data_IF_025335116045
#
_entry.id   IF_025335116045
#
_cell.length_a   1.000
_cell.length_b   1.000
_cell.length_c   1.000
_cell.angle_alpha   90.00
_cell.angle_beta   90.00
_cell.angle_gamma   90.00
#
_symmetry.space_group_name_H-M   'P 1'
#
loop_
_entity.id
_entity.type
_entity.pdbx_description
1 polymer ?
#
# COMPACT_ATOMS: atom_id res chain seq x y z
N UNK A 1 -2.14 0.42 -7.61
CA UNK A 1 -1.13 0.72 -9.01
C UNK A 1 0.12 -0.24 -9.31
N UNK A 2 1.03 -0.07 -10.38
CA UNK A 2 1.96 -1.23 -10.50
C UNK A 2 2.81 -1.09 -9.55
N UNK A 3 3.46 -0.73 -8.44
CA UNK A 3 4.34 -0.88 -7.07
C UNK A 3 3.60 -2.07 -6.24
N UNK A 4 2.28 -2.50 -6.74
CA UNK A 4 1.81 -3.37 -5.32
C UNK A 4 2.04 -4.84 -6.23
N UNK A 5 0.85 -5.82 -5.46
CA UNK A 5 1.19 -7.09 -6.60
C UNK A 5 0.80 -7.31 -6.92
N UNK A 6 -0.68 -6.45 -7.71
CA UNK A 6 -1.60 -6.34 -8.59
C UNK A 6 -1.89 -4.80 -8.80
N UNK A 7 -2.22 -4.72 -10.10
CA UNK A 7 -2.72 -3.45 -10.22
C UNK A 7 -3.75 -3.58 -11.08
N UNK A 8 -4.44 -2.41 -11.08
CA UNK A 8 -5.83 -1.66 -12.09
C UNK A 8 -5.60 -0.09 -12.70
N UNK A 9 -4.18 -0.37 -12.96
CA UNK A 9 -4.59 1.35 -12.67
C UNK A 9 -3.53 2.00 -11.58
N UNK A 10 -4.89 2.42 -10.73
CA UNK A 10 -5.07 3.07 -9.89
C UNK A 10 -6.82 2.29 -8.68
N UNK A 11 -6.29 2.20 -7.74
CA UNK A 11 -7.73 1.69 -7.01
C UNK A 11 -7.56 1.59 -5.17
N UNK A 12 -8.66 0.67 -4.59
CA UNK A 12 -8.50 1.02 -3.62
C UNK A 12 -9.80 0.42 -2.73
N UNK A 13 -10.00 -0.54 -1.97
CA UNK A 13 -11.09 -1.61 -1.38
C UNK A 13 -10.81 -1.12 -0.08
N UNK A 14 -12.53 -0.77 0.72
CA UNK A 14 -12.99 -0.75 2.18
C UNK A 14 -13.95 -1.94 2.08
N UNK A 15 -13.44 -2.81 3.16
CA UNK A 15 -14.40 -3.96 3.34
C UNK A 15 -14.73 -3.85 5.09
N UNK A 16 -15.73 -4.18 5.16
CA UNK A 16 -16.51 -4.64 7.13
C UNK A 16 -17.13 -5.19 7.06
N UNK A 17 -17.45 -5.63 8.33
CA UNK A 17 -18.52 -6.78 8.64
C UNK A 17 -19.97 -5.41 9.14
N UNK A 18 -19.76 -4.24 9.63
CA UNK A 18 -20.46 -3.49 9.71
C UNK A 18 -21.23 -2.87 8.51
N UNK A 19 -22.24 -2.92 8.33
CA UNK A 19 -22.88 -2.40 7.48
C UNK A 19 -23.00 -0.74 6.80
N UNK A 20 -23.19 -0.16 8.00
CA UNK A 20 -23.74 1.06 8.16
C UNK A 20 -22.06 1.47 7.39
N UNK A 21 -20.73 1.05 7.65
CA UNK A 21 -19.58 1.27 7.29
C UNK A 21 -19.51 1.43 5.88
N UNK A 22 -19.88 0.32 5.35
CA UNK A 22 -20.19 -0.24 3.71
C UNK A 22 -21.22 1.21 3.00
N UNK A 23 -22.25 1.31 3.88
CA UNK A 23 -23.06 2.15 3.11
C UNK A 23 -22.66 3.66 3.25
N UNK A 24 -22.02 4.06 4.21
CA UNK A 24 -21.24 5.75 3.96
C UNK A 24 -20.37 5.26 3.48
N UNK A 25 -19.19 4.51 3.12
CA UNK A 25 -18.33 4.46 2.23
C UNK A 25 -18.77 4.34 0.61
N UNK A 26 -19.68 3.94 0.79
CA UNK A 26 -20.60 3.69 -0.74
C UNK A 26 -20.55 5.57 -1.33
N UNK A 27 -21.53 6.26 -0.02
CA UNK A 27 -22.09 7.28 -0.57
C UNK A 27 -20.69 8.34 -0.42
N UNK A 28 -19.72 7.82 -0.13
CA UNK A 28 -18.31 8.89 -0.47
C UNK A 28 -17.78 8.70 -1.66
N UNK A 29 -17.87 7.14 -2.12
CA UNK A 29 -17.54 7.10 -3.40
C UNK A 29 -18.38 7.42 -4.56
N UNK A 30 -19.86 7.80 -4.39
CA UNK A 30 -20.77 8.60 -5.41
C UNK A 30 -20.81 10.18 -5.11
N UNK A 31 -20.13 10.75 -4.52
CA UNK A 31 -19.80 11.99 -3.99
C UNK A 31 -21.07 12.57 -3.20
N UNK A 32 -20.76 11.74 -2.18
CA UNK A 32 -21.86 11.95 -0.76
C UNK A 32 -23.65 11.57 -1.11
N UNK A 33 -23.79 10.99 -2.02
CA UNK A 33 -24.96 10.49 -2.42
C UNK A 33 -25.49 10.08 -1.74
N UNK A 34 -26.81 10.01 -0.98
CA UNK A 34 -27.72 9.19 -0.78
C UNK A 34 -28.07 7.43 -1.10
N UNK A 35 -28.37 7.66 -2.44
CA UNK A 35 -28.66 6.90 -3.54
C UNK A 35 -27.19 6.42 -3.55
N UNK A 36 -26.52 4.93 -3.24
CA UNK A 36 -25.76 4.12 -3.69
C UNK A 36 -25.93 3.01 -4.61
N UNK A 37 -27.03 2.54 -4.75
CA UNK A 37 -27.47 1.31 -5.35
C UNK A 37 -27.35 1.36 -6.85
N UNK A 38 -26.85 2.59 -7.71
CA UNK A 38 -26.41 2.77 -8.70
C UNK A 38 -25.01 1.64 -9.02
N UNK A 39 -25.42 0.86 -9.79
CA UNK A 39 -24.35 -0.17 -10.71
C UNK A 39 -24.80 -1.66 -10.15
N UNK A 40 -25.79 -1.60 -9.14
CA UNK A 40 -26.56 -2.84 -8.68
C UNK A 40 -28.22 -2.43 -9.39
N UNK A 41 -28.39 -1.47 -9.88
CA UNK A 41 -29.74 -1.41 -10.23
C UNK A 41 -30.21 -2.28 -11.72
N UNK A 42 -29.11 -2.44 -12.23
CA UNK A 42 -29.12 -3.26 -13.24
C UNK A 42 -29.61 -4.76 -12.80
N UNK A 43 -28.83 -4.89 -11.54
CA UNK A 43 -29.21 -6.86 -11.42
C UNK A 43 -30.47 -6.67 -9.94
N UNK A 44 -31.36 -5.27 -9.57
CA UNK A 44 -32.31 -5.75 -8.97
C UNK A 44 -33.63 -5.77 -9.95
N UNK A 45 -34.78 -7.13 -9.50
CA UNK A 45 -35.89 -7.38 -10.39
C UNK A 45 -36.30 -6.17 -11.26
N UNK A 46 -36.80 -6.01 -12.10
CA UNK A 46 -37.32 -4.94 -12.83
C UNK A 46 -36.58 -3.72 -13.05
N UNK A 47 -35.22 -3.98 -12.86
CA UNK A 47 -34.48 -2.74 -12.92
C UNK A 47 -34.55 -1.51 -12.06
N UNK A 48 -35.74 -1.55 -10.86
CA UNK A 48 -35.88 0.00 -10.09
C UNK A 48 -35.93 -0.97 -8.56
N UNK A 49 -35.56 0.29 -7.72
CA UNK A 49 -35.47 0.25 -6.40
C UNK A 49 -36.70 0.18 -5.74
N UNK A 50 -37.68 0.61 -6.66
CA UNK A 50 -39.13 1.64 -5.99
C UNK A 50 -39.16 2.55 -5.02
N UNK A 51 -38.21 3.11 -4.48
CA UNK A 51 -38.14 3.76 -3.39
C UNK A 51 -37.46 5.55 -3.95
N UNK A 52 -36.89 5.28 -5.09
CA UNK A 52 -36.72 6.38 -5.89
C UNK A 52 -37.15 8.06 -5.35
N UNK A 53 -38.53 8.01 -5.18
CA UNK A 53 -39.26 9.39 -4.44
C UNK A 53 -39.83 9.07 -2.79
N UNK A 54 -39.00 8.11 -2.30
CA UNK A 54 -39.55 7.82 -0.63
C UNK A 54 -39.00 8.30 0.17
N UNK A 55 -38.05 9.34 -0.02
CA UNK A 55 -37.00 10.06 0.89
C UNK A 55 -37.32 11.45 0.81
N UNK A 56 -37.79 12.37 1.52
CA UNK A 56 -37.82 13.91 1.85
C UNK A 56 -36.64 14.68 2.77
N UNK A 57 -36.37 15.68 2.18
CA UNK A 57 -35.63 16.65 2.77
C UNK A 57 -36.62 17.41 3.79
N UNK A 58 -36.13 17.11 5.41
CA UNK A 58 -37.03 18.05 6.37
C UNK A 58 -36.93 19.40 5.39
N UNK A 59 -38.17 19.99 5.93
CA UNK A 59 -38.33 21.56 5.52
C UNK A 59 -38.83 21.31 4.14
N UNK A 60 -38.61 20.60 4.15
CA UNK A 60 -39.49 20.53 2.25
C UNK A 60 -41.17 19.87 2.01
N UNK A 61 -41.83 20.43 1.15
CA UNK A 61 -43.33 20.12 1.53
C UNK A 61 -43.49 19.27 -0.20
N UNK A 62 -42.34 19.36 -0.57
CA UNK A 62 -42.33 18.23 -1.54
C UNK A 62 -41.53 17.37 -2.00
N UNK A 63 -41.72 15.64 -2.49
CA UNK A 63 -40.83 14.81 -2.77
C UNK A 63 -39.30 15.34 -3.79
N UNK A 64 -38.15 14.69 -3.42
CA UNK A 64 -37.21 14.92 -4.25
C UNK A 64 -36.65 13.08 -4.85
N UNK A 65 -36.11 13.46 -5.78
CA UNK A 65 -35.38 12.05 -6.21
C UNK A 65 -34.04 11.90 -5.59
N UNK A 66 -34.23 10.34 -4.38
CA UNK A 66 -33.49 10.65 -3.72
C UNK A 66 -31.63 10.10 -4.28
N UNK A 67 -31.86 10.00 -5.61
CA UNK A 67 -30.30 10.30 -6.66
C UNK A 67 -29.99 11.76 -6.31
N UNK A 68 -30.60 13.01 -6.05
CA UNK A 68 -29.92 13.92 -5.73
C UNK A 68 -30.07 14.29 -4.46
N UNK A 69 -29.84 13.72 -3.45
CA UNK A 69 -29.84 13.70 -2.19
C UNK A 69 -28.30 13.88 -1.73
N UNK A 70 -27.70 14.64 -1.46
CA UNK A 70 -25.99 14.33 -0.92
C UNK A 70 -26.66 14.81 0.29
N UNK A 71 -26.45 13.60 1.17
CA UNK A 71 -25.89 13.50 3.10
C UNK A 71 -24.70 13.24 3.70
N UNK A 72 -23.82 13.30 2.74
CA UNK A 72 -22.56 13.34 2.74
C UNK A 72 -21.48 14.15 1.99
N UNK A 73 -20.22 15.35 2.22
CA UNK A 73 -19.55 15.81 1.52
C UNK A 73 -18.49 14.42 1.14
N UNK A 74 -18.81 14.18 -0.31
CA UNK A 74 -18.26 13.10 -1.16
C UNK A 74 -17.40 13.07 -2.28
N UNK A 75 -16.21 11.98 -3.13
CA UNK A 75 -15.61 12.39 -4.05
C UNK A 75 -16.16 11.22 -5.29
N UNK A 76 -15.87 11.31 -6.38
CA UNK A 76 -16.03 10.75 -7.59
C UNK A 76 -14.84 9.65 -7.40
N UNK A 77 -15.08 8.44 -6.66
CA UNK A 77 -14.07 7.43 -7.05
C UNK A 77 -14.74 6.16 -7.15
N UNK A 78 -15.55 6.22 -7.83
CA UNK A 78 -16.04 5.28 -8.74
C UNK A 78 -15.31 4.29 -9.31
N UNK A 79 -14.84 2.66 -9.48
CA UNK A 79 -14.36 2.08 -10.32
C UNK A 79 -15.05 2.17 -11.57
N UNK A 80 -13.65 2.09 -12.80
CA UNK A 80 -13.96 2.14 -14.11
C UNK A 80 -13.90 0.40 -14.29
N UNK A 81 -15.24 -0.15 -15.71
CA UNK A 81 -14.95 -1.55 -15.94
C UNK A 81 -13.61 -1.74 -16.27
N UNK A 82 -13.24 -0.83 -17.20
CA UNK A 82 -11.70 -1.21 -17.61
C UNK A 82 -10.99 -1.67 -16.58
N UNK A 83 -10.96 -0.89 -15.15
CA UNK A 83 -9.93 -1.14 -13.98
C UNK A 83 -10.06 -2.86 -13.40
N UNK A 84 -11.33 -3.09 -13.48
CA UNK A 84 -12.24 -4.45 -13.65
C UNK A 84 -11.35 -5.35 -14.54
N UNK A 85 -11.72 -4.88 -15.44
CA UNK A 85 -10.97 -6.24 -16.39
C UNK A 85 -9.60 -6.31 -16.52
N UNK A 86 -8.95 -5.69 -16.00
CA UNK A 86 -7.48 -5.50 -16.00
C UNK A 86 -6.90 -6.49 -14.42
N UNK A 87 -7.79 -5.99 -13.31
CA UNK A 87 -8.04 -6.59 -12.47
C UNK A 87 -8.28 -8.17 -12.42
N UNK A 88 -8.98 -8.66 -13.20
CA UNK A 88 -9.57 -10.11 -13.42
C UNK A 88 -7.94 -10.55 -13.87
N UNK A 89 -6.89 -10.52 -14.93
CA UNK A 89 -6.60 -10.75 -15.73
C UNK A 89 -4.95 -10.83 -14.68
N UNK A 90 -5.03 -9.96 -13.73
CA UNK A 90 -3.84 -9.56 -12.46
C UNK A 90 -4.17 -11.14 -11.60
N UNK A 91 -5.61 -11.16 -11.38
CA UNK A 91 -5.63 -12.11 -10.10
C UNK A 91 -5.28 -13.58 -10.63
N UNK A 92 -5.65 -13.71 -12.10
CA UNK A 92 -5.08 -15.26 -12.75
C UNK A 92 -3.57 -15.12 -12.38
N UNK A 93 -2.84 -14.19 -11.82
CA UNK A 93 -1.12 -14.25 -12.20
C UNK A 93 -0.61 -14.03 -10.52
N UNK A 94 -1.60 -13.88 -9.74
CA UNK A 94 -1.32 -13.54 -7.86
C UNK A 94 -0.29 -14.45 -7.17
N UNK A 95 -0.94 -15.76 -7.20
CA UNK A 95 -0.12 -17.17 -6.99
C UNK A 95 1.47 -17.14 -7.50
N UNK A 96 1.91 -16.60 -9.20
CA UNK A 96 3.04 -16.50 -9.36
C UNK A 96 3.37 -15.41 -9.04
N UNK A 97 3.20 -14.51 -8.40
CA UNK A 97 3.35 -12.94 -7.88
C UNK A 97 3.95 -13.38 -6.62
N UNK A 98 2.85 -13.68 -5.90
CA UNK A 98 3.31 -14.07 -4.51
C UNK A 98 4.53 -14.90 -4.65
N UNK A 99 4.65 -16.19 -5.35
CA UNK A 99 5.79 -17.14 -4.98
C UNK A 99 6.99 -16.25 -5.03
N UNK A 100 7.27 -15.63 -6.63
CA UNK A 100 8.30 -15.25 -6.81
C UNK A 100 9.05 -14.10 -5.99
N UNK A 101 8.20 -13.19 -5.12
CA UNK A 101 8.26 -12.33 -4.40
C UNK A 101 9.18 -12.83 -3.45
N UNK A 102 8.54 -13.73 -2.54
CA UNK A 102 9.21 -14.46 -1.27
C UNK A 102 10.52 -15.62 -1.41
N UNK A 103 10.36 -15.96 -2.53
CA UNK A 103 11.49 -16.26 -3.53
C UNK A 103 12.60 -15.51 -3.04
N UNK A 104 12.45 -14.10 -3.81
CA UNK A 104 13.44 -12.87 -3.98
C UNK A 104 13.98 -12.42 -2.63
N UNK A 105 12.57 -12.12 -1.75
CA UNK A 105 12.87 -11.67 -0.34
C UNK A 105 13.98 -12.49 0.15
N UNK A 106 13.45 -14.17 -0.08
CA UNK A 106 14.97 -15.23 1.10
C UNK A 106 16.21 -14.87 0.56
N UNK A 107 16.20 -14.73 -0.63
CA UNK A 107 17.65 -14.47 -1.65
C UNK A 107 18.48 -13.21 -0.94
N UNK A 108 17.77 -12.03 -0.90
CA UNK A 108 17.88 -10.91 -0.88
C UNK A 108 18.11 -10.88 0.71
N UNK A 109 17.24 -11.04 1.32
CA UNK A 109 17.67 -11.18 2.84
C UNK A 109 18.88 -12.08 3.63
N UNK A 110 19.40 -13.09 2.95
CA UNK A 110 20.58 -13.71 2.64
C UNK A 110 21.68 -13.04 2.20
N UNK A 111 21.45 -12.57 1.54
CA UNK A 111 22.74 -11.53 1.13
C UNK A 111 22.96 -10.07 2.21
N UNK A 112 22.10 -9.88 2.39
CA UNK A 112 22.21 -8.75 3.69
C UNK A 112 22.74 -9.16 4.81
N UNK A 113 22.21 -10.46 5.69
CA UNK A 113 22.37 -11.21 6.77
C UNK A 113 23.78 -11.44 6.72
N UNK A 114 24.45 -12.27 5.43
CA UNK A 114 25.63 -12.83 5.54
C UNK A 114 26.74 -11.88 5.55
N UNK A 115 26.78 -10.98 5.43
CA UNK A 115 27.38 -9.52 4.32
C UNK A 115 27.32 -8.04 5.18
N UNK A 116 26.23 -8.02 5.98
CA UNK A 116 26.37 -6.53 6.72
C UNK A 116 25.95 -6.69 8.09
N UNK A 117 26.98 -5.56 8.51
CA UNK A 117 27.00 -5.48 10.07
C UNK A 117 26.06 -4.45 10.44
N UNK A 118 25.73 -4.21 11.25
CA UNK A 118 24.95 -3.37 12.49
C UNK A 118 23.46 -3.01 11.79
N UNK A 119 22.83 -4.36 11.17
CA UNK A 119 21.85 -4.40 10.24
C UNK A 119 20.06 -5.51 11.11
N UNK A 120 19.34 -5.06 11.12
CA UNK A 120 18.26 -6.57 11.28
C UNK A 120 17.09 -6.45 10.21
N UNK A 121 16.93 -7.83 10.20
CA UNK A 121 16.05 -7.82 8.90
C UNK A 121 14.61 -8.00 9.57
N UNK A 122 13.60 -7.25 8.61
CA UNK A 122 12.27 -7.82 9.32
C UNK A 122 11.62 -9.38 8.80
N UNK A 123 11.24 -10.37 10.07
CA UNK A 123 10.76 -11.59 10.03
C UNK A 123 9.46 -11.54 9.57
N UNK A 124 8.46 -12.77 9.34
CA UNK A 124 6.99 -12.39 9.18
C UNK A 124 6.87 -13.70 10.51
N UNK A 125 5.54 -13.19 11.20
CA UNK A 125 5.24 -13.78 12.58
C UNK A 125 4.70 -15.51 11.68
N UNK A 126 4.80 -16.13 13.10
CA UNK A 126 4.92 -17.75 12.85
C UNK A 126 3.07 -17.98 11.97
N UNK A 127 2.54 -17.18 12.41
CA UNK A 127 1.40 -17.93 11.73
C UNK A 127 1.14 -17.17 10.53
N UNK A 128 2.34 -16.54 9.45
CA UNK A 128 2.10 -15.51 8.45
C UNK A 128 2.19 -16.57 7.74
N UNK A 129 2.03 -16.12 6.27
CA UNK A 129 2.77 -16.36 4.80
C UNK A 129 2.56 -15.34 3.94
N UNK A 130 3.29 -13.98 4.41
CA UNK A 130 3.44 -13.18 3.81
C UNK A 130 4.24 -12.76 2.41
N UNK A 131 3.39 -12.46 1.78
CA UNK A 131 4.06 -11.76 0.15
C UNK A 131 4.85 -10.24 0.47
N UNK A 132 5.43 -10.24 0.70
CA UNK A 132 6.26 -8.88 1.01
C UNK A 132 6.36 -7.82 -0.57
N UNK A 133 6.20 -6.72 0.18
CA UNK A 133 6.19 -5.56 -0.81
C UNK A 133 7.96 -5.20 -1.57
N UNK A 134 8.41 -5.28 -0.27
CA UNK A 134 10.13 -4.94 -0.59
C UNK A 134 10.42 -5.75 0.66
N UNK A 135 11.61 -5.50 0.91
CA UNK A 135 12.81 -6.63 1.83
C UNK A 135 13.26 -5.07 3.05
N UNK A 136 12.27 -5.03 4.06
CA UNK A 136 12.50 -4.22 5.45
C UNK A 136 13.68 -4.52 5.96
N UNK A 137 14.84 -3.33 6.20
CA UNK A 137 16.22 -3.45 6.45
C UNK A 137 16.22 -2.08 7.84
N UNK A 138 16.28 -2.74 9.00
CA UNK A 138 16.37 -1.99 10.18
C UNK A 138 17.63 -1.91 10.64
N UNK A 139 18.32 -0.19 10.64
CA UNK A 139 19.90 -0.49 10.94
C UNK A 139 20.40 0.19 12.30
N UNK A 140 21.18 0.10 12.98
CA UNK A 140 21.21 0.34 14.17
C UNK A 140 21.35 1.65 14.59
N UNK A 141 21.92 2.12 13.93
CA UNK A 141 21.95 4.04 13.40
C UNK A 141 21.39 4.27 12.52
N UNK A 142 20.84 6.22 12.20
CA UNK A 142 20.62 6.82 10.98
C UNK A 142 21.84 7.05 10.19
N UNK A 143 22.94 7.02 10.53
CA UNK A 143 24.67 7.08 10.39
C UNK A 143 24.35 5.65 9.47
N UNK A 144 24.60 4.12 9.61
CA UNK A 144 24.72 3.17 8.93
C UNK A 144 23.55 2.96 8.01
N UNK A 145 22.46 3.34 8.42
CA UNK A 145 21.61 3.40 7.44
C UNK A 145 21.90 4.65 6.06
N UNK A 146 22.10 5.92 6.30
CA UNK A 146 22.59 6.92 5.41
C UNK A 146 23.29 6.20 4.54
N UNK A 147 24.92 5.73 5.01
CA UNK A 147 25.98 4.82 4.56
C UNK A 147 25.92 4.06 3.60
N UNK A 148 24.30 3.19 3.85
CA UNK A 148 24.32 1.88 3.08
C UNK A 148 22.86 2.38 2.06
N UNK A 149 22.17 3.29 2.16
CA UNK A 149 21.35 3.80 1.00
C UNK A 149 22.03 4.09 0.01
N UNK A 150 23.13 5.58 0.29
CA UNK A 150 24.28 5.96 -0.17
C UNK A 150 24.97 5.31 -1.39
N UNK A 151 25.70 4.35 -0.73
CA UNK A 151 26.20 3.08 -1.25
C UNK A 151 25.50 2.00 -2.50
N UNK A 152 24.34 1.68 -2.01
CA UNK A 152 22.96 1.10 -2.92
C UNK A 152 22.82 1.91 -3.71
N UNK A 153 22.10 2.91 -4.27
CA UNK A 153 21.79 4.31 -4.90
C UNK A 153 22.89 4.81 -5.94
N UNK A 154 24.69 4.64 -5.32
CA UNK A 154 24.97 4.72 -6.23
C UNK A 154 25.58 3.84 -7.24
N UNK A 155 25.19 2.07 -6.39
CA UNK A 155 24.99 0.89 -7.74
C UNK A 155 23.89 0.82 -8.05
N UNK A 156 23.36 1.78 -8.38
CA UNK A 156 21.61 1.71 -9.19
C UNK A 156 20.68 0.78 -8.54
N UNK A 157 20.85 0.13 -7.08
CA UNK A 157 20.23 -0.29 -6.10
C UNK A 157 18.87 0.37 -5.66
N UNK A 158 17.73 0.53 -5.57
CA UNK A 158 16.84 1.52 -5.54
C UNK A 158 16.64 1.32 -4.21
N UNK A 159 16.80 2.12 -3.56
CA UNK A 159 16.08 2.11 -2.08
C UNK A 159 14.92 2.97 -1.95
N UNK A 160 14.26 2.79 -0.57
CA UNK A 160 13.00 3.29 -0.25
C UNK A 160 13.01 3.50 1.22
N UNK A 161 12.51 4.85 1.99
CA UNK A 161 12.31 5.27 2.98
C UNK A 161 11.45 4.34 3.51
N UNK A 162 10.96 3.57 4.95
CA UNK A 162 9.75 2.84 5.14
C UNK A 162 8.63 3.67 4.98
N UNK A 163 8.36 4.48 3.62
CA UNK A 163 7.13 5.26 3.84
C UNK A 163 7.09 6.53 4.83
N UNK A 164 6.14 6.83 5.34
CA UNK A 164 6.29 8.56 5.70
C UNK A 164 7.21 7.97 7.40
N UNK A 165 7.69 7.07 7.99
CA UNK A 165 7.64 6.66 9.55
C UNK A 165 7.19 7.44 10.40
N UNK A 166 6.93 8.82 11.26
CA UNK A 166 6.03 9.47 11.63
C UNK A 166 5.40 10.40 10.95
N UNK A 167 4.15 10.51 10.30
CA UNK A 167 3.66 11.38 9.47
C UNK A 167 3.42 12.45 10.34
N UNK A 168 3.16 12.64 11.54
CA UNK A 168 3.24 13.55 12.53
C UNK A 168 4.31 14.90 12.49
N UNK A 169 5.71 14.35 11.51
CA UNK A 169 6.54 14.83 12.03
C UNK A 169 6.87 15.94 10.21
N UNK A 170 5.31 15.55 9.49
CA UNK A 170 5.55 16.18 8.20
C UNK A 170 4.80 17.20 8.47
N UNK A 171 5.05 18.70 7.71
CA UNK A 171 4.12 19.83 7.83
C UNK A 171 2.59 19.80 7.88
N UNK A 172 2.25 18.97 6.93
CA UNK A 172 0.65 18.55 6.88
C UNK A 172 0.17 18.47 7.91
N UNK A 173 1.01 17.22 8.94
CA UNK A 173 0.53 16.79 9.92
C UNK A 173 0.46 17.08 11.65
N UNK A 174 1.52 17.82 11.10
CA UNK A 174 2.44 18.21 13.04
C UNK A 174 1.65 18.77 13.88
N UNK A 175 -0.03 19.22 13.56
CA UNK A 175 -0.84 20.15 14.25
C UNK A 175 -1.54 18.98 15.03
N UNK A 176 -1.75 18.02 14.30
CA UNK A 176 -2.66 16.92 14.57
C UNK A 176 -2.58 15.98 16.15
N UNK A 177 -1.12 15.96 16.03
CA UNK A 177 -0.87 15.31 17.74
C UNK A 177 0.99 15.18 17.89
N UNK A 178 1.18 14.93 19.10
CA UNK A 178 2.73 15.03 19.71
C UNK A 178 3.42 14.15 19.00
N UNK A 179 4.47 14.33 18.22
CA UNK A 179 5.48 13.25 17.62
C UNK A 179 5.71 12.66 18.97
N UNK A 180 6.05 13.14 19.58
CA UNK A 180 7.10 12.18 20.71
C UNK A 180 6.37 11.03 21.62
N UNK A 181 4.81 10.93 21.10
CA UNK A 181 4.21 9.66 21.86
C UNK A 181 4.61 8.33 21.30
N UNK A 182 5.20 8.65 19.78
CA UNK A 182 5.03 7.47 18.59
C UNK A 182 6.89 7.17 18.47
N UNK A 183 7.58 6.71 19.47
CA UNK A 183 9.10 6.43 19.33
C UNK A 183 9.03 5.44 18.44
N UNK A 184 7.91 4.51 18.04
CA UNK A 184 8.67 3.59 17.69
C UNK A 184 8.31 4.07 15.92
N UNK A 185 7.86 4.96 15.81
CA UNK A 185 7.46 5.93 14.51
C UNK A 185 8.28 6.27 13.76
N UNK A 186 9.16 7.12 14.96
CA UNK A 186 10.08 7.80 14.67
C UNK A 186 11.52 6.98 14.22
N UNK A 187 11.65 6.07 15.33
CA UNK A 187 12.77 5.13 14.60
C UNK A 187 12.71 4.70 13.33
N UNK A 188 11.49 4.24 12.85
CA UNK A 188 11.21 3.75 11.48
C UNK A 188 11.64 4.67 10.72
N UNK A 189 11.21 6.06 10.92
CA UNK A 189 11.52 6.90 10.13
C UNK A 189 13.17 7.39 10.00
N UNK A 190 13.53 7.32 11.27
CA UNK A 190 15.25 7.36 11.25
C UNK A 190 16.55 6.27 10.65
N UNK A 191 15.96 5.48 11.01
CA UNK A 191 16.58 3.67 11.09
C UNK A 191 16.04 2.91 9.78
N UNK A 192 14.94 2.97 9.42
CA UNK A 192 14.53 2.12 8.16
C UNK A 192 14.28 2.40 6.80
N UNK A 193 14.56 1.22 5.78
CA UNK A 193 14.85 1.36 4.49
C UNK A 193 14.27 0.31 3.46
N UNK A 194 13.74 0.13 2.65
CA UNK A 194 14.14 -1.27 2.17
C UNK A 194 14.03 -1.13 0.36
N UNK A 195 14.50 -2.01 0.25
CA UNK A 195 15.17 -2.67 -1.60
C UNK A 195 13.65 -3.63 -2.13
N UNK A 196 13.57 -3.70 -2.96
CA UNK A 196 12.40 -3.93 -3.69
C UNK A 196 12.20 -5.72 -3.72
N UNK A 197 11.70 -6.23 -4.40
CA UNK A 197 11.75 -7.54 -4.01
C UNK A 197 10.68 -8.06 -4.80
N UNK A 198 10.63 -7.64 -6.46
CA UNK A 198 9.60 -7.74 -7.45
C UNK A 198 9.46 -9.06 -8.54
N UNK A 199 8.66 -9.42 -8.36
CA UNK A 199 8.96 -10.96 -9.24
C UNK A 199 9.06 -10.89 -10.46
N UNK A 200 9.38 -9.55 -11.18
CA UNK A 200 10.36 -9.08 -12.31
C UNK A 200 11.51 -9.58 -12.39
N UNK A 201 12.60 -9.72 -11.44
CA UNK A 201 13.83 -9.78 -11.13
C UNK A 201 13.96 -10.72 -12.12
N UNK A 202 15.12 -10.98 -12.65
CA UNK A 202 16.06 -11.56 -13.61
C UNK A 202 16.80 -12.33 -12.30
N UNK A 203 17.70 -13.26 -13.06
CA UNK A 203 18.93 -14.40 -11.85
C UNK A 203 19.54 -13.70 -12.26
N UNK A 204 20.00 -12.89 -13.32
CA UNK A 204 21.32 -11.88 -13.28
C UNK A 204 20.74 -10.00 -12.43
N UNK A 205 19.96 -9.80 -12.45
CA UNK A 205 19.34 -8.48 -11.79
C UNK A 205 19.74 -9.54 -9.78
N UNK A 206 18.78 -10.34 -9.48
CA UNK A 206 19.65 -10.94 -8.04
C UNK A 206 21.19 -11.13 -7.88
N UNK A 207 21.97 -11.49 -8.78
CA UNK A 207 23.34 -11.81 -8.56
C UNK A 207 23.73 -10.20 -8.61
N UNK A 208 23.52 -9.37 -9.63
CA UNK A 208 24.22 -8.20 -8.92
C UNK A 208 23.98 -7.62 -7.86
N UNK A 209 22.60 -8.15 -7.33
CA UNK A 209 22.27 -7.26 -5.95
C UNK A 209 23.27 -8.22 -4.72
N UNK A 210 23.80 -8.95 -5.05
CA UNK A 210 24.65 -9.73 -4.56
C UNK A 210 25.87 -9.49 -4.75
N UNK A 211 26.42 -9.21 -5.37
CA UNK A 211 27.55 -8.57 -5.71
C UNK A 211 28.06 -7.33 -5.44
N UNK A 212 27.19 -6.55 -5.08
CA UNK A 212 27.04 -4.99 -4.77
C UNK A 212 27.02 -5.14 -3.46
N UNK A 213 26.06 -6.19 -3.14
CA UNK A 213 26.12 -6.18 -0.77
C UNK A 213 26.97 -6.83 -0.59
N UNK A 214 28.25 -7.50 -1.43
CA UNK A 214 29.96 -8.40 -1.27
C UNK A 214 30.53 -7.20 -1.46
N UNK A 215 30.86 -6.45 -2.71
CA UNK A 215 31.54 -5.69 -2.60
C UNK A 215 31.20 -4.32 -1.87
N UNK A 216 30.40 -4.08 -0.88
CA UNK A 216 30.46 -3.11 0.40
C UNK A 216 30.67 -3.69 1.61
N UNK A 217 30.96 -4.94 1.79
CA UNK A 217 31.83 -5.36 3.06
C UNK A 217 33.26 -5.41 2.72
N UNK A 218 33.45 -5.90 1.72
CA UNK A 218 34.91 -5.43 1.15
C UNK A 218 35.21 -4.02 1.62
N UNK A 219 34.65 -3.05 1.00
CA UNK A 219 34.66 -1.97 1.21
C UNK A 219 34.84 -1.43 2.68
N UNK A 220 34.11 -1.87 3.67
CA UNK A 220 33.95 -1.75 4.90
C UNK A 220 35.34 -2.56 5.64
N UNK A 221 36.03 -3.36 5.50
CA UNK A 221 36.74 -4.23 6.15
C UNK A 221 38.58 -3.51 5.41
N UNK A 222 38.41 -2.52 4.76
CA UNK A 222 39.44 -1.91 4.39
C UNK A 222 39.84 -0.45 4.64
N UNK A 223 38.69 -0.34 5.70
CA UNK A 223 38.66 1.29 6.38
C UNK A 223 39.29 0.88 8.08
#
# INVERSE_FOLDING_TARGET
YPAHHITTGEGGMVSSKNEDIIEIARSFVNWGRDCYCVGSANLLPRGTCKKRFSKWIPGLDFAIDHKYIFSNIGYNLKPLDLQGAIGIEQLKKISKIHKKRRINKKKIDKFFEDNIDGIRLVREGEKAETSWFGVPIICDSAETRAKLVSYLEENRIQTRMYFAGNILLHPGYKELDDASKYPNANQVLEKVFFVGCTPTYSDSMISYIEEVILNYKLSCANK
#
